data_IF_993992870106
#
_entry.id   IF_993992870106
#
_cell.length_a   1.000
_cell.length_b   1.000
_cell.length_c   1.000
_cell.angle_alpha   90.00
_cell.angle_beta   90.00
_cell.angle_gamma   90.00
#
_symmetry.space_group_name_H-M   'P 1'
#
loop_
_entity.id
_entity.type
_entity.pdbx_description
1 polymer ?
#
# COMPACT_ATOMS: atom_id res chain seq x y z
N UNK A 1 -6.25 -6.22 -2.93
CA UNK A 1 -5.82 -7.25 -4.56
C UNK A 1 -5.32 -8.11 -3.44
N UNK A 2 -5.35 -9.55 -3.80
CA UNK A 2 -4.56 -10.89 -3.40
C UNK A 2 -3.88 -11.32 -4.11
N UNK A 3 -3.06 -11.77 -4.06
CA UNK A 3 -1.64 -12.59 -4.52
C UNK A 3 -1.00 -13.42 -3.98
N UNK A 4 -0.91 -14.74 -4.86
CA UNK A 4 0.14 -16.09 -3.64
C UNK A 4 1.35 -15.56 -4.05
N UNK A 5 2.01 -16.36 -3.12
CA UNK A 5 3.76 -16.47 -3.48
C UNK A 5 4.57 -16.17 -4.29
N UNK A 6 3.93 -16.05 -5.46
CA UNK A 6 4.39 -16.44 -7.25
C UNK A 6 4.04 -15.16 -7.74
N UNK A 7 3.17 -13.99 -6.92
CA UNK A 7 2.75 -12.68 -7.36
C UNK A 7 1.72 -13.16 -8.83
N UNK A 8 1.41 -13.57 -8.67
CA UNK A 8 0.09 -14.33 -9.44
C UNK A 8 -1.09 -13.51 -8.71
N UNK A 9 -1.70 -12.78 -9.85
CA UNK A 9 -3.42 -11.99 -9.09
C UNK A 9 -4.29 -13.39 -8.96
N UNK A 10 -5.07 -13.42 -7.53
CA UNK A 10 -6.25 -14.43 -7.45
C UNK A 10 -7.69 -13.79 -7.75
N UNK A 11 -7.27 -12.86 -8.50
CA UNK A 11 -8.60 -11.65 -8.95
C UNK A 11 -9.92 -11.31 -8.15
N UNK A 12 -8.81 -10.83 -6.87
CA UNK A 12 -9.52 -10.55 -5.97
C UNK A 12 -9.49 -9.26 -5.05
N UNK A 13 -9.79 -8.05 -6.07
CA UNK A 13 -9.41 -6.58 -5.77
C UNK A 13 -11.02 -5.89 -5.80
N UNK A 14 -10.60 -5.13 -4.78
CA UNK A 14 -11.97 -3.70 -4.78
C UNK A 14 -11.27 -2.35 -5.14
N UNK A 15 -11.74 -1.50 -5.97
CA UNK A 15 -11.43 -0.25 -5.85
C UNK A 15 -12.39 0.54 -5.58
N UNK A 16 -11.61 1.61 -4.46
CA UNK A 16 -13.16 2.55 -3.45
C UNK A 16 -11.88 3.80 -3.95
N UNK A 17 -13.04 4.71 -4.15
CA UNK A 17 -12.99 5.92 -4.47
C UNK A 17 -11.81 6.82 -3.02
N UNK A 18 -10.61 7.01 -3.64
CA UNK A 18 -10.31 7.94 -2.58
C UNK A 18 -11.29 8.86 -1.46
N UNK A 19 -11.16 9.11 -0.16
CA UNK A 19 -12.27 10.12 0.31
C UNK A 19 -10.91 11.21 0.80
N UNK A 20 -11.32 12.26 0.48
CA UNK A 20 -10.52 13.19 0.23
C UNK A 20 -11.54 15.19 0.96
N UNK A 21 -10.75 15.43 1.99
CA UNK A 21 -11.68 16.22 2.69
C UNK A 21 -10.88 17.51 2.49
N UNK A 22 -10.77 18.76 1.34
CA UNK A 22 -9.99 19.42 0.62
C UNK A 22 -10.08 20.61 1.77
N UNK A 23 -11.65 20.97 2.45
CA UNK A 23 -11.70 22.18 3.38
C UNK A 23 -10.88 21.71 4.79
N UNK A 24 -10.84 20.62 5.15
CA UNK A 24 -10.45 20.29 6.39
C UNK A 24 -8.72 19.77 5.93
N UNK A 25 -8.41 19.60 4.89
CA UNK A 25 -7.16 19.25 4.29
C UNK A 25 -6.82 17.43 4.91
N UNK A 26 -7.88 16.99 5.25
CA UNK A 26 -7.92 15.45 5.16
C UNK A 26 -8.22 14.33 4.09
N UNK A 27 -7.56 13.16 4.68
CA UNK A 27 -7.81 12.18 3.98
C UNK A 27 -8.41 10.79 4.45
N UNK A 28 -8.98 9.59 3.97
CA UNK A 28 -9.38 8.58 4.95
C UNK A 28 -8.56 7.97 4.39
N UNK A 29 -7.65 7.72 3.71
CA UNK A 29 -6.59 6.25 2.94
C UNK A 29 -6.25 5.64 3.78
N UNK A 30 -5.55 5.92 4.97
CA UNK A 30 -5.18 4.92 6.39
C UNK A 30 -6.30 4.03 6.31
N UNK A 31 -7.71 4.71 6.69
CA UNK A 31 -8.74 3.89 7.73
C UNK A 31 -9.10 2.70 6.42
N UNK A 32 -9.29 3.75 4.87
CA UNK A 32 -10.04 2.82 3.77
C UNK A 32 -8.96 1.41 3.92
N UNK A 33 -7.54 1.76 3.71
CA UNK A 33 -6.78 0.36 3.69
C UNK A 33 -6.72 -0.31 4.85
N UNK A 34 -6.61 0.02 6.16
CA UNK A 34 -7.17 -0.71 7.48
C UNK A 34 -8.37 -1.43 7.48
N UNK A 35 -9.90 -0.89 6.90
CA UNK A 35 -11.09 -1.66 6.75
C UNK A 35 -11.01 -2.83 5.20
N UNK A 36 -10.11 -2.61 4.16
CA UNK A 36 -10.29 -3.33 2.72
C UNK A 36 -9.25 -4.76 3.87
N UNK A 37 -8.05 -4.27 4.60
CA UNK A 37 -7.35 -5.42 4.92
C UNK A 37 -8.43 -6.09 6.25
N UNK A 38 -8.96 -5.73 6.79
CA UNK A 38 -10.03 -6.16 7.80
C UNK A 38 -11.09 -6.84 6.98
N UNK A 39 -11.38 -6.45 6.03
CA UNK A 39 -12.32 -7.77 4.98
C UNK A 39 -11.56 -8.60 4.94
N UNK A 40 -10.59 -8.88 4.14
CA UNK A 40 -9.68 -9.98 3.48
C UNK A 40 -9.73 -11.04 4.33
N UNK A 41 -8.96 -10.79 5.81
CA UNK A 41 -8.55 -11.23 6.81
C UNK A 41 -9.96 -12.26 7.26
N UNK A 42 -11.07 -11.68 7.05
CA UNK A 42 -11.88 -12.67 8.02
C UNK A 42 -12.32 -13.66 7.04
N UNK A 43 -11.80 -13.56 5.60
CA UNK A 43 -12.43 -14.72 4.48
C UNK A 43 -10.88 -15.22 3.84
N UNK A 44 -9.74 -15.24 4.11
CA UNK A 44 -8.09 -15.43 3.54
C UNK A 44 -7.02 -15.37 4.68
N UNK A 45 -6.53 -16.33 5.11
CA UNK A 45 -5.30 -16.44 5.87
C UNK A 45 -4.18 -15.71 4.83
N UNK A 46 -3.85 -14.11 5.34
CA UNK A 46 -2.96 -13.58 5.00
C UNK A 46 -1.43 -13.49 5.59
N UNK A 47 -0.29 -13.63 4.50
CA UNK A 47 0.99 -13.13 4.96
C UNK A 47 1.54 -12.08 5.52
N UNK A 48 1.15 -10.84 4.78
CA UNK A 48 1.32 -9.73 4.74
C UNK A 48 0.90 -9.09 4.04
N UNK A 49 1.23 -7.58 4.17
CA UNK A 49 0.40 -6.70 3.31
C UNK A 49 2.26 -5.41 2.83
N UNK A 50 1.19 -5.71 0.90
CA UNK A 50 2.34 -4.58 0.30
C UNK A 50 1.54 -3.61 -0.16
N UNK A 51 2.30 -2.27 0.28
CA UNK A 51 1.44 -1.23 -0.70
C UNK A 51 2.14 -0.63 -1.76
N UNK A 52 1.91 -0.17 -2.82
CA UNK A 52 2.44 0.98 -3.30
C UNK A 52 1.69 2.07 -3.52
N UNK A 53 2.07 2.79 -3.06
CA UNK A 53 1.75 4.30 -2.46
C UNK A 53 2.40 5.51 -3.55
N UNK A 54 1.67 6.41 -3.52
CA UNK A 54 2.28 7.75 -4.12
C UNK A 54 2.94 8.95 -3.15
N UNK A 55 3.73 9.49 -3.36
CA UNK A 55 4.93 10.16 -2.36
C UNK A 55 6.00 9.51 -2.32
N UNK A 56 7.01 10.53 -1.75
CA UNK A 56 8.10 9.47 -0.89
C UNK A 56 7.71 9.06 0.72
N UNK A 57 8.21 7.69 0.21
CA UNK A 57 8.12 7.02 1.71
C UNK A 57 9.75 6.72 2.24
N UNK A 58 9.66 6.88 4.05
CA UNK A 58 10.70 6.36 4.18
C UNK A 58 10.99 4.83 4.32
N UNK A 59 12.06 4.35 3.80
CA UNK A 59 12.33 2.65 3.35
C UNK A 59 12.38 1.92 4.92
N UNK A 60 12.86 2.54 5.69
CA UNK A 60 12.90 2.06 7.02
C UNK A 60 11.50 1.50 7.94
N UNK A 61 10.66 2.49 7.76
CA UNK A 61 9.53 3.40 8.64
C UNK A 61 8.11 2.70 7.91
N UNK A 62 7.93 2.59 6.46
CA UNK A 62 6.83 2.51 5.90
C UNK A 62 6.07 4.09 6.09
N UNK A 63 6.89 5.21 6.60
CA UNK A 63 5.87 6.55 6.83
C UNK A 63 5.83 7.29 5.43
N UNK A 64 5.13 8.10 5.25
CA UNK A 64 4.87 9.06 4.19
C UNK A 64 5.69 10.34 4.64
N UNK A 65 6.68 10.58 4.28
CA UNK A 65 7.71 11.68 4.31
C UNK A 65 7.50 13.01 3.57
N UNK A 66 7.13 12.60 2.26
CA UNK A 66 6.72 13.70 1.18
C UNK A 66 5.34 12.91 0.88
N UNK A 67 4.65 14.30 0.11
CA UNK A 67 3.22 13.98 -0.75
C UNK A 67 3.14 15.40 -1.48
N UNK A 68 2.71 15.15 -2.70
CA UNK A 68 2.08 16.26 -3.35
C UNK A 68 0.68 16.72 -3.09
N UNK A 69 0.30 18.38 -2.51
CA UNK A 69 -0.99 18.86 -2.82
C UNK A 69 -1.60 18.38 -2.99
N UNK A 70 -2.56 17.04 -3.93
CA UNK A 70 -3.32 16.78 -4.31
C UNK A 70 -3.60 15.67 -3.22
N UNK A 71 -3.07 14.74 -2.23
CA UNK A 71 -3.51 14.38 -0.85
C UNK A 71 -3.25 14.75 0.21
N UNK A 72 -4.36 15.58 0.66
CA UNK A 72 -4.03 16.54 1.99
C UNK A 72 -3.87 15.83 3.30
N UNK A 73 -2.93 16.04 3.71
CA UNK A 73 -2.48 15.21 5.67
C UNK A 73 -2.12 13.82 5.34
N UNK A 74 -1.87 13.53 4.06
CA UNK A 74 -0.48 12.24 4.04
C UNK A 74 0.70 12.37 4.70
N UNK A 75 1.35 13.45 4.54
CA UNK A 75 2.58 13.72 5.17
C UNK A 75 2.15 12.62 6.65
N UNK A 76 3.49 11.99 7.16
CA UNK A 76 3.17 11.65 8.65
C UNK A 76 2.22 10.41 8.49
N UNK A 77 1.74 9.84 7.71
CA UNK A 77 0.81 8.37 7.56
C UNK A 77 1.72 7.23 7.40
N UNK A 78 1.59 6.79 9.06
CA UNK A 78 2.59 5.47 8.87
C UNK A 78 1.90 4.25 9.20
N UNK A 79 2.14 3.22 7.34
CA UNK A 79 1.40 2.37 7.39
C UNK A 79 1.81 1.20 7.90
N UNK A 80 2.92 0.97 7.80
CA UNK A 80 3.67 -0.32 8.73
C UNK A 80 3.53 -0.12 9.91
N UNK A 81 3.68 0.69 10.43
CA UNK A 81 2.97 0.97 12.19
C UNK A 81 1.84 0.95 12.41
N UNK A 82 0.50 1.04 11.28
CA UNK A 82 -0.81 0.94 11.97
C UNK A 82 -0.91 -0.39 11.50
N UNK A 83 -0.65 -1.08 10.68
CA UNK A 83 -1.02 -2.06 10.07
C UNK A 83 -0.90 -3.30 10.93
N UNK A 84 0.52 -3.54 11.56
CA UNK A 84 1.62 -4.35 12.02
C UNK A 84 0.41 -4.26 13.52
N UNK A 85 0.25 -3.10 13.88
CA UNK A 85 -0.36 -2.81 15.40
C UNK A 85 -1.38 -3.49 15.66
N UNK A 86 -2.26 -3.05 14.48
CA UNK A 86 -3.99 -3.52 14.30
C UNK A 86 -4.14 -4.71 13.91
N UNK A 87 -3.47 -5.63 12.94
CA UNK A 87 -3.33 -7.02 12.36
C UNK A 87 -2.48 -8.21 12.70
N UNK A 88 -1.46 -7.63 13.07
CA UNK A 88 -0.23 -8.53 13.35
C UNK A 88 0.69 -8.55 11.87
N UNK A 89 0.12 -7.96 10.79
CA UNK A 89 0.76 -8.53 9.64
C UNK A 89 1.65 -7.66 9.05
N UNK A 90 2.85 -8.10 8.58
CA UNK A 90 4.23 -7.85 8.30
C UNK A 90 3.83 -6.73 7.08
N UNK A 91 4.15 -5.56 6.86
CA UNK A 91 4.08 -4.67 6.01
C UNK A 91 5.25 -4.00 5.40
N UNK A 92 5.03 -3.85 4.25
CA UNK A 92 6.21 -2.79 2.95
C UNK A 92 5.68 -2.02 2.23
N UNK A 93 5.67 -1.02 2.86
CA UNK A 93 5.65 0.45 1.80
C UNK A 93 6.48 0.92 0.70
N UNK A 94 6.08 1.09 -0.37
CA UNK A 94 7.15 1.84 -1.06
C UNK A 94 6.42 2.15 -1.69
N UNK A 95 7.38 3.07 -3.06
CA UNK A 95 6.78 4.48 -3.96
C UNK A 95 6.29 3.55 -4.74
N UNK A 96 5.13 4.36 -5.95
CA UNK A 96 4.55 3.55 -6.98
C UNK A 96 5.53 3.44 -8.28
N UNK A 97 6.55 4.30 -8.43
CA UNK A 97 7.19 4.35 -9.41
C UNK A 97 8.02 2.79 -9.02
N UNK A 98 8.80 2.93 -8.05
CA UNK A 98 9.55 1.83 -7.58
C UNK A 98 8.78 0.46 -7.31
N UNK A 99 7.73 0.47 -6.86
CA UNK A 99 6.83 -0.78 -7.48
C UNK A 99 6.86 -1.46 -8.57
N UNK A 100 6.66 -0.43 -9.67
CA UNK A 100 6.39 -0.67 -11.10
C UNK A 100 7.40 -1.25 -11.58
N UNK A 101 8.49 -0.34 -11.29
CA UNK A 101 10.33 -1.36 -11.56
C UNK A 101 10.71 -2.77 -11.10
N UNK A 102 9.75 -2.77 -9.28
CA UNK A 102 10.37 -4.35 -8.78
C UNK A 102 9.46 -5.30 -9.76
N UNK A 103 7.88 -5.13 -10.34
CA UNK A 103 7.40 -5.96 -10.47
C UNK A 103 7.83 -6.04 -11.87
N UNK A 104 8.59 -4.85 -13.25
CA UNK A 104 9.26 -5.20 -13.95
C UNK A 104 10.25 -6.27 -13.83
N UNK A 105 11.25 -6.05 -13.00
CA UNK A 105 12.70 -7.02 -12.59
C UNK A 105 12.21 -7.97 -12.34
N UNK A 106 10.71 -8.17 -11.60
CA UNK A 106 10.68 -10.11 -11.13
C UNK A 106 9.96 -10.40 -12.12
N UNK A 107 8.98 -10.17 -13.08
CA UNK A 107 7.55 -10.69 -13.80
C UNK A 107 7.75 -10.20 -15.19
N UNK A 108 8.33 -9.07 -15.27
CA UNK A 108 7.88 -8.46 -16.51
C UNK A 108 8.86 -8.31 -17.53
N UNK A 109 9.19 -7.60 -18.37
CA UNK A 109 10.44 -7.64 -19.67
C UNK A 109 11.27 -7.15 -19.09
N UNK A 110 11.84 -6.59 -17.56
CA UNK A 110 13.18 -6.18 -17.46
C UNK A 110 13.67 -7.32 -16.64
N UNK A 111 12.84 -8.80 -16.10
CA UNK A 111 14.11 -9.81 -15.64
C UNK A 111 15.06 -10.75 -16.50
N UNK A 112 16.20 -10.34 -15.64
CA UNK A 112 17.34 -10.10 -16.63
C UNK A 112 18.52 -9.07 -16.78
N UNK A 113 17.26 -7.80 -16.34
CA UNK A 113 18.22 -6.73 -16.86
C UNK A 113 19.17 -5.95 -15.64
N UNK A 114 20.50 -5.92 -15.66
CA UNK A 114 20.78 -5.51 -14.96
C UNK A 114 21.48 -3.96 -14.81
#
# INVERSE_FOLDING_TARGET
DLYNEFGTSLNQFKEIETIIDYDLGTNQILNQVCDLIGEYILNHSIDGVGISTAGVVNANTGEIIYAGYTIPGYIGVNFTAEIEKRFGLYTFVENDVNCAALGELWKGQAKDKK
#
